data_IF_243615620180
#
_entry.id   IF_243615620180
#
_cell.length_a   1.000
_cell.length_b   1.000
_cell.length_c   1.000
_cell.angle_alpha   90.00
_cell.angle_beta   90.00
_cell.angle_gamma   90.00
#
_symmetry.space_group_name_H-M   'P 1'
#
loop_
_entity.id
_entity.type
_entity.pdbx_description
1 polymer ?
#
# COMPACT_ATOMS: atom_id res chain seq x y z
N UNK A 1 -55.99 -23.41 -40.13
CA UNK A 1 -56.48 -22.59 -39.01
C UNK A 1 -55.37 -23.31 -37.64
N UNK A 2 -55.16 -22.34 -36.50
CA UNK A 2 -54.09 -21.95 -36.55
C UNK A 2 -53.90 -22.51 -35.33
N UNK A 3 -52.17 -22.52 -35.19
CA UNK A 3 -50.78 -21.94 -34.43
C UNK A 3 -51.43 -22.44 -32.65
N UNK A 4 -50.80 -23.15 -31.68
CA UNK A 4 -50.67 -23.15 -30.32
C UNK A 4 -49.10 -23.40 -30.06
N UNK A 5 -48.00 -22.71 -30.49
CA UNK A 5 -46.75 -22.62 -29.90
C UNK A 5 -46.61 -21.27 -29.40
N UNK A 6 -46.73 -21.59 -27.92
CA UNK A 6 -47.49 -20.08 -26.79
C UNK A 6 -46.86 -20.73 -25.78
N UNK A 7 -45.84 -21.40 -25.14
CA UNK A 7 -44.96 -21.02 -24.06
C UNK A 7 -43.47 -21.32 -23.96
N UNK A 8 -43.15 -21.86 -24.97
CA UNK A 8 -41.61 -21.95 -24.87
C UNK A 8 -40.76 -20.58 -25.07
N UNK A 9 -41.55 -19.57 -25.59
CA UNK A 9 -40.86 -18.13 -25.48
C UNK A 9 -40.67 -17.80 -24.11
N UNK A 10 -41.72 -18.08 -23.16
CA UNK A 10 -41.75 -17.52 -22.20
C UNK A 10 -40.68 -17.68 -21.22
N UNK A 11 -40.04 -19.00 -21.04
CA UNK A 11 -39.03 -19.63 -20.31
C UNK A 11 -38.04 -19.04 -21.04
N UNK A 12 -37.24 -19.00 -22.23
CA UNK A 12 -36.05 -18.16 -22.65
C UNK A 12 -35.64 -17.00 -22.22
N UNK A 13 -36.59 -15.83 -22.12
CA UNK A 13 -36.53 -14.77 -21.26
C UNK A 13 -36.08 -14.41 -19.77
N UNK A 14 -36.42 -15.53 -18.85
CA UNK A 14 -36.17 -15.61 -18.01
C UNK A 14 -34.92 -16.21 -17.21
N UNK A 15 -34.08 -17.10 -18.55
CA UNK A 15 -32.75 -17.27 -18.07
C UNK A 15 -31.92 -16.65 -18.56
N UNK A 16 -32.46 -15.77 -19.53
CA UNK A 16 -30.98 -14.58 -20.28
C UNK A 16 -31.05 -13.68 -18.86
N UNK A 17 -31.90 -13.45 -18.36
CA UNK A 17 -31.95 -12.07 -17.44
C UNK A 17 -31.06 -12.14 -16.14
N UNK A 18 -30.96 -14.04 -15.47
CA UNK A 18 -30.38 -13.81 -14.74
C UNK A 18 -28.79 -14.21 -15.02
N UNK A 19 -28.32 -14.39 -16.10
CA UNK A 19 -26.99 -14.36 -16.61
C UNK A 19 -26.31 -13.33 -16.40
N UNK A 20 -27.01 -12.07 -16.35
CA UNK A 20 -26.15 -10.77 -16.58
C UNK A 20 -25.90 -10.06 -15.09
N UNK A 21 -25.78 -10.71 -14.36
CA UNK A 21 -25.21 -10.15 -12.98
C UNK A 21 -24.05 -11.28 -12.13
N UNK A 22 -23.41 -11.71 -13.05
CA UNK A 22 -22.00 -12.45 -12.56
C UNK A 22 -21.32 -11.26 -13.41
N UNK A 23 -21.24 -9.66 -13.06
CA UNK A 23 -20.18 -8.96 -13.06
C UNK A 23 -19.32 -9.12 -11.85
N UNK A 24 -17.78 -9.64 -12.33
CA UNK A 24 -16.93 -9.79 -11.13
C UNK A 24 -16.72 -8.68 -10.09
N UNK A 25 -17.64 -8.79 -8.77
CA UNK A 25 -16.67 -8.36 -8.15
C UNK A 25 -15.33 -8.60 -7.53
N UNK A 26 -14.03 -8.20 -8.49
CA UNK A 26 -12.82 -8.05 -8.33
C UNK A 26 -12.37 -6.55 -7.51
N UNK A 27 -12.34 -6.62 -6.35
CA UNK A 27 -12.23 -5.98 -5.43
C UNK A 27 -10.51 -5.90 -5.67
N UNK A 28 -9.73 -4.41 -5.01
CA UNK A 28 -8.41 -4.71 -4.67
C UNK A 28 -7.75 -5.76 -3.90
N UNK A 29 -6.64 -6.27 -4.15
CA UNK A 29 -6.47 -7.73 -3.72
C UNK A 29 -5.38 -6.79 -2.59
N UNK A 30 -6.31 -6.37 -1.36
CA UNK A 30 -4.99 -5.67 -0.52
C UNK A 30 -4.00 -6.67 0.48
N UNK A 31 -3.08 -6.48 0.47
CA UNK A 31 -2.14 -6.87 1.11
C UNK A 31 -1.64 -5.42 2.24
N UNK A 32 -1.00 -6.49 3.31
CA UNK A 32 0.20 -5.74 4.52
C UNK A 32 1.47 -6.12 4.54
N UNK A 33 2.22 -5.21 4.77
CA UNK A 33 3.83 -4.91 4.90
C UNK A 33 3.75 -4.54 6.16
N UNK A 34 4.18 -5.62 7.22
CA UNK A 34 4.92 -4.97 8.46
C UNK A 34 6.20 -4.64 8.44
N UNK A 35 6.46 -3.34 9.09
CA UNK A 35 7.93 -2.91 9.19
C UNK A 35 7.59 -2.49 10.39
N UNK A 36 8.93 -1.65 10.95
CA UNK A 36 9.54 -0.97 11.98
C UNK A 36 10.72 0.09 11.63
N UNK A 37 9.86 1.32 11.95
CA UNK A 37 11.24 2.52 12.14
C UNK A 37 11.28 2.40 13.39
N UNK A 38 13.18 2.32 12.98
CA UNK A 38 14.48 2.60 13.77
C UNK A 38 14.91 3.16 14.17
N UNK A 39 15.11 4.33 15.24
CA UNK A 39 16.01 5.91 14.96
C UNK A 39 17.13 5.21 15.57
N UNK A 40 18.07 6.19 14.55
CA UNK A 40 18.99 6.10 15.19
C UNK A 40 20.47 6.59 16.31
N UNK A 41 18.79 7.37 17.22
CA UNK A 41 19.30 8.37 18.30
C UNK A 41 17.93 8.63 18.88
N UNK A 42 18.27 8.87 19.85
CA UNK A 42 16.97 9.82 21.11
C UNK A 42 15.91 10.32 20.18
N UNK A 43 14.38 10.15 19.72
CA UNK A 43 13.41 10.86 19.30
C UNK A 43 13.07 12.17 19.71
N UNK A 44 13.12 13.39 19.27
CA UNK A 44 12.31 14.56 20.13
C UNK A 44 11.39 14.76 19.64
N UNK A 45 10.46 14.09 19.84
CA UNK A 45 9.35 14.55 18.75
C UNK A 45 7.99 15.50 19.23
N UNK A 46 7.72 16.79 18.49
CA UNK A 46 7.01 17.43 18.46
C UNK A 46 5.40 16.19 18.58
N UNK A 47 4.24 17.20 19.72
CA UNK A 47 3.48 16.35 19.66
C UNK A 47 2.08 16.60 18.58
N UNK A 48 2.09 17.59 17.19
CA UNK A 48 1.93 17.36 16.14
C UNK A 48 2.73 16.45 14.87
N UNK A 49 4.01 16.05 15.55
CA UNK A 49 4.76 14.79 14.67
C UNK A 49 4.28 13.68 13.93
N UNK A 50 4.12 13.71 12.41
CA UNK A 50 3.15 12.79 11.82
C UNK A 50 4.46 11.93 10.66
N UNK A 51 4.15 10.84 11.25
CA UNK A 51 5.78 9.71 10.54
C UNK A 51 4.59 9.36 9.37
N UNK A 52 4.98 9.79 8.00
CA UNK A 52 4.57 9.13 6.85
C UNK A 52 5.39 7.98 6.46
N UNK A 53 5.01 6.80 5.90
CA UNK A 53 6.30 5.58 5.33
C UNK A 53 5.38 5.52 3.82
N UNK A 54 5.89 6.05 2.74
CA UNK A 54 5.88 5.62 1.47
C UNK A 54 6.23 4.49 0.85
N UNK A 55 5.84 3.43 0.00
CA UNK A 55 6.12 2.34 -0.54
C UNK A 55 6.56 2.73 -1.74
N UNK A 56 7.43 3.01 -2.63
CA UNK A 56 7.83 3.18 -4.21
C UNK A 56 8.21 2.21 -5.15
N UNK A 57 8.01 2.70 -5.88
CA UNK A 57 8.53 1.83 -7.33
C UNK A 57 9.68 2.80 -7.93
N UNK A 58 10.74 1.90 -7.68
CA UNK A 58 12.08 2.75 -7.62
C UNK A 58 12.65 2.17 -9.48
N UNK A 59 12.17 0.95 -9.58
CA UNK A 59 12.25 1.14 -11.46
C UNK A 59 13.10 2.26 -12.28
N UNK A 60 11.67 3.23 -12.40
CA UNK A 60 12.28 4.22 -13.08
C UNK A 60 12.46 5.17 -12.38
N UNK A 61 12.98 6.40 -13.16
CA UNK A 61 13.35 7.42 -12.74
C UNK A 61 12.42 8.68 -11.91
N UNK A 62 12.73 8.79 -10.47
CA UNK A 62 11.60 9.60 -9.96
C UNK A 62 10.56 8.94 -9.02
N UNK A 63 11.36 7.86 -8.68
CA UNK A 63 10.13 7.07 -7.56
C UNK A 63 8.59 7.00 -7.53
N UNK A 64 7.98 6.16 -8.09
CA UNK A 64 6.37 6.32 -8.00
C UNK A 64 6.30 5.81 -7.01
N UNK A 65 5.07 6.56 -6.06
CA UNK A 65 4.48 6.40 -5.09
C UNK A 65 3.03 4.69 -5.72
N UNK A 66 3.36 4.04 -4.52
CA UNK A 66 2.61 3.12 -4.90
C UNK A 66 1.51 2.92 -4.04
N UNK A 67 2.00 3.03 -2.05
CA UNK A 67 0.98 3.13 -1.22
C UNK A 67 1.48 4.23 -0.04
N UNK A 68 0.94 4.96 1.10
CA UNK A 68 1.34 5.41 1.74
C UNK A 68 0.56 5.04 3.37
N UNK A 69 1.19 5.15 3.94
CA UNK A 69 0.76 5.33 5.32
C UNK A 69 1.24 6.55 6.41
N UNK A 70 0.47 7.04 7.35
CA UNK A 70 0.87 8.33 8.66
C UNK A 70 0.02 7.24 9.28
N UNK A 71 1.07 8.04 10.12
CA UNK A 71 0.98 7.77 11.84
C UNK A 71 1.01 8.93 12.69
N UNK A 72 0.23 8.77 13.66
CA UNK A 72 0.41 10.39 14.38
C UNK A 72 0.23 9.94 16.21
N UNK A 73 0.66 10.52 17.34
CA UNK A 73 1.55 9.95 18.43
C UNK A 73 2.35 9.45 18.78
N UNK A 74 3.01 9.55 17.76
CA UNK A 74 4.59 8.85 17.54
C UNK A 74 4.98 8.31 19.31
N UNK A 75 5.60 7.60 19.66
CA UNK A 75 6.34 6.91 20.52
C UNK A 75 7.97 7.72 20.35
N UNK A 76 8.65 7.21 21.53
CA UNK A 76 10.22 7.62 21.51
C UNK A 76 11.11 6.33 21.21
N UNK A 77 10.26 5.33 21.13
CA UNK A 77 10.68 3.72 20.39
C UNK A 77 10.85 3.41 19.39
N UNK A 78 11.28 2.33 18.65
CA UNK A 78 10.88 1.36 17.48
C UNK A 78 9.45 1.85 17.43
N UNK A 79 8.93 2.36 16.20
CA UNK A 79 7.59 2.70 15.52
C UNK A 79 7.14 1.69 15.01
N UNK A 80 6.10 0.80 15.22
CA UNK A 80 5.32 -0.24 14.65
C UNK A 80 4.73 0.57 13.27
N UNK A 81 5.04 -0.39 12.05
CA UNK A 81 4.08 0.32 10.87
C UNK A 81 3.68 -1.00 10.10
N UNK A 82 2.05 -0.82 9.75
CA UNK A 82 1.66 -1.83 8.94
C UNK A 82 1.13 -0.98 7.27
N UNK A 83 1.94 -1.33 6.63
CA UNK A 83 1.44 -0.33 5.30
C UNK A 83 0.32 -1.19 4.33
N UNK A 84 -0.74 -0.93 3.51
CA UNK A 84 -1.60 -1.36 3.30
C UNK A 84 -1.42 -1.17 1.84
N UNK A 85 -1.10 -1.75 1.21
CA UNK A 85 -1.14 -1.65 -0.77
C UNK A 85 -1.77 -2.78 -1.25
N UNK A 86 -1.98 -2.35 -2.72
CA UNK A 86 -2.65 -3.47 -3.55
C UNK A 86 -1.52 -4.38 -4.25
N UNK A 87 -2.18 -5.96 -4.09
CA UNK A 87 -0.66 -6.74 -4.50
C UNK A 87 -1.33 -6.74 -5.89
N UNK A 88 -1.83 -6.14 -6.69
CA UNK A 88 -1.83 -6.20 -8.07
C UNK A 88 -0.92 -5.07 -8.85
N UNK A 89 -0.77 -3.76 -7.68
CA UNK A 89 0.29 -3.38 -8.34
C UNK A 89 2.00 -3.62 -8.57
N UNK A 90 2.12 -4.75 -7.58
CA UNK A 90 3.28 -5.20 -7.35
C UNK A 90 3.64 -6.07 -8.85
N UNK A 91 4.42 -5.83 -9.75
CA UNK A 91 5.16 -6.11 -10.64
C UNK A 91 6.59 -6.88 -10.35
N UNK A 92 6.53 -8.35 -9.89
CA UNK A 92 7.65 -9.49 -9.88
C UNK A 92 9.36 -8.96 -10.54
N UNK A 93 9.28 -8.12 -11.34
CA UNK A 93 10.20 -7.45 -12.52
C UNK A 93 10.55 -6.31 -11.52
N UNK A 94 9.68 -5.32 -11.14
CA UNK A 94 10.74 -4.08 -10.82
C UNK A 94 10.97 -3.88 -9.13
N UNK A 95 11.54 -2.96 -9.16
CA UNK A 95 12.10 -2.50 -7.50
C UNK A 95 11.47 -1.81 -6.43
N UNK A 96 10.67 -2.35 -5.79
CA UNK A 96 10.44 -1.51 -4.85
C UNK A 96 11.01 -1.17 -3.62
N UNK A 97 10.98 0.09 -2.81
CA UNK A 97 11.26 0.43 -1.74
C UNK A 97 10.49 1.17 -0.69
N UNK A 98 10.90 1.10 0.84
CA UNK A 98 9.86 1.95 1.94
C UNK A 98 11.24 3.28 1.77
N UNK A 99 10.07 4.48 2.19
CA UNK A 99 11.31 5.60 2.80
C UNK A 99 9.90 6.16 4.31
N UNK A 100 10.49 6.14 4.92
CA UNK A 100 10.01 7.14 6.04
C UNK A 100 10.30 8.33 6.12
N UNK A 101 9.60 9.38 6.41
CA UNK A 101 9.44 10.93 6.75
C UNK A 101 9.03 11.15 8.29
N UNK A 102 9.58 11.53 9.46
CA UNK A 102 8.68 12.59 10.16
C UNK A 102 8.95 13.66 10.20
N UNK A 103 7.46 14.66 9.91
CA UNK A 103 7.12 15.96 9.05
C UNK A 103 6.42 16.38 11.03
N UNK A 104 7.23 17.57 10.99
CA UNK A 104 5.78 18.69 12.20
C UNK A 104 5.84 20.15 10.94
N UNK A 105 4.46 20.56 11.69
CA UNK A 105 4.13 21.99 11.14
C UNK A 105 4.82 21.73 9.49
N UNK A 106 4.85 20.82 8.71
CA UNK A 106 5.34 20.81 7.41
C UNK A 106 7.06 20.50 6.95
N UNK A 107 7.35 20.63 8.33
CA UNK A 107 9.21 20.87 8.80
C UNK A 107 9.63 19.35 8.55
N UNK A 108 10.48 18.82 7.86
CA UNK A 108 11.03 17.59 8.00
C UNK A 108 11.66 17.97 8.97
N UNK A 109 11.92 16.48 9.92
CA UNK A 109 12.53 16.59 10.84
C UNK A 109 13.46 15.35 11.28
N UNK A 110 12.73 14.02 10.18
CA UNK A 110 13.89 12.93 10.55
C UNK A 110 13.35 12.23 8.98
N UNK A 111 14.46 11.31 8.51
CA UNK A 111 14.15 10.79 7.29
C UNK A 111 15.39 9.42 7.04
N UNK A 112 14.31 8.86 5.90
CA UNK A 112 15.62 7.30 5.15
C UNK A 112 16.41 7.75 4.70
N UNK A 113 17.36 7.31 5.11
CA UNK A 113 18.87 8.13 4.18
C UNK A 113 19.34 7.78 3.40
N UNK A 114 18.82 6.15 2.89
CA UNK A 114 18.97 5.29 2.11
C UNK A 114 17.83 4.55 1.87
N UNK A 115 16.70 4.90 0.46
CA UNK A 115 15.90 3.65 0.54
C UNK A 115 16.05 2.23 0.79
N UNK A 116 14.80 1.38 1.47
CA UNK A 116 15.38 0.18 1.81
C UNK A 116 14.07 -0.87 0.89
N UNK A 117 14.86 -1.58 0.15
CA UNK A 117 14.16 -2.48 -0.77
C UNK A 117 13.39 -3.88 0.04
N UNK A 118 12.45 -4.10 -1.26
CA UNK A 118 11.21 -5.12 -0.20
C UNK A 118 10.38 -5.38 -0.82
N UNK A 119 9.73 -6.41 -1.10
CA UNK A 119 8.81 -7.31 -1.93
C UNK A 119 9.18 -8.30 -2.69
N UNK A 120 10.10 -7.52 -3.96
CA UNK A 120 11.00 -8.21 -4.96
C UNK A 120 11.83 -8.38 -4.90
N UNK A 121 12.29 -9.65 -5.62
CA UNK A 121 14.45 -10.47 -6.09
C UNK A 121 13.80 -11.23 -4.67
N UNK A 122 15.41 -10.51 -4.08
CA UNK A 122 15.73 -11.14 -2.78
C UNK A 122 15.59 -10.39 -1.46
N UNK A 123 14.69 -9.41 -1.49
CA UNK A 123 13.94 -8.15 -1.10
C UNK A 123 13.35 -9.16 0.72
N UNK A 124 13.20 -8.57 1.54
CA UNK A 124 11.92 -9.19 2.52
C UNK A 124 10.96 -8.46 2.49
N UNK A 125 9.64 -9.81 3.12
CA UNK A 125 8.48 -9.20 2.37
C UNK A 125 7.51 -8.85 3.45
N UNK A 126 8.44 -9.09 4.78
CA UNK A 126 7.81 -9.28 6.00
C UNK A 126 8.96 -8.53 7.00
N UNK A 127 8.88 -8.04 8.31
CA UNK A 127 9.48 -7.73 9.19
C UNK A 127 10.95 -7.01 9.38
N UNK A 128 10.44 -5.77 8.10
CA UNK A 128 11.02 -5.08 7.43
C UNK A 128 11.54 -4.11 8.64
N UNK A 129 13.16 -4.08 8.87
CA UNK A 129 13.78 -2.61 9.40
C UNK A 129 13.72 -1.39 8.18
N UNK A 130 13.25 0.15 8.89
CA UNK A 130 13.23 1.03 8.46
C UNK A 130 14.50 2.19 9.64
N UNK A 131 15.43 2.39 9.12
CA UNK A 131 16.57 2.71 9.80
C UNK A 131 15.90 5.23 9.43
N UNK A 132 15.46 5.50 10.50
CA UNK A 132 16.08 7.32 10.23
C UNK A 132 16.81 7.42 10.96
N UNK A 133 16.99 9.02 10.30
CA UNK A 133 18.16 9.62 11.03
C UNK A 133 17.46 11.35 11.10
N UNK A 134 18.06 12.12 11.64
CA UNK A 134 17.46 13.56 11.99
C UNK A 134 18.46 14.19 10.73
N UNK A 135 17.04 15.08 10.19
CA UNK A 135 17.93 15.90 8.77
C UNK A 135 18.45 17.44 9.73
N UNK A 136 18.50 17.38 10.53
CA UNK A 136 19.51 18.38 11.25
C UNK A 136 21.02 18.52 11.26
N UNK A 137 21.62 18.66 10.07
CA UNK A 137 22.86 18.77 10.03
C UNK A 137 23.67 20.17 9.77
#
# INVERSE_FOLDING_TARGET
MPFRVRNAWRLTLAVVLAAIFSACASGPRLATLEAQVIPDSRLALPPDAELSVQLENASQVGANLVAEANFVRLGDGPIPVMLRYDAEAIDQDDIYVLRADIRSDGRLLYTTPEPVPVLTGDAPDSNVSIAIERVDR
#
